data_IF_574830749329
#
_entry.id   IF_574830749329
#
_cell.length_a   1.000
_cell.length_b   1.000
_cell.length_c   1.000
_cell.angle_alpha   90.00
_cell.angle_beta   90.00
_cell.angle_gamma   90.00
#
_symmetry.space_group_name_H-M   'P 1'
#
loop_
_entity.id
_entity.type
_entity.pdbx_description
1 polymer ?
#
# COMPACT_ATOMS: atom_id res chain seq x y z
N UNK A 1 16.36 7.37 15.54
CA UNK A 1 15.32 7.62 14.99
C UNK A 1 15.32 6.32 14.22
N UNK A 2 13.97 5.73 13.84
CA UNK A 2 13.41 4.74 12.77
C UNK A 2 13.85 5.26 11.43
N UNK A 3 14.11 4.72 10.72
CA UNK A 3 14.02 4.21 9.47
C UNK A 3 12.92 3.82 8.39
N UNK A 4 12.62 4.07 7.38
CA UNK A 4 11.53 4.05 6.34
C UNK A 4 11.75 3.70 5.33
N UNK A 5 11.61 2.15 4.61
CA UNK A 5 11.86 2.21 3.05
C UNK A 5 10.41 2.08 2.63
N UNK A 6 10.05 2.42 1.15
CA UNK A 6 8.56 2.36 0.66
C UNK A 6 8.60 1.78 -0.70
N UNK A 7 8.25 0.50 -0.91
CA UNK A 7 7.79 -0.31 -2.29
C UNK A 7 6.47 0.59 -2.82
N UNK A 8 6.94 1.03 -4.04
CA UNK A 8 5.28 1.18 -4.96
C UNK A 8 5.58 0.40 -6.04
N UNK A 9 3.94 -0.23 -6.41
CA UNK A 9 3.65 -1.10 -7.41
C UNK A 9 3.13 -0.35 -8.64
N UNK A 10 3.69 -0.15 -9.64
CA UNK A 10 3.02 0.92 -10.88
C UNK A 10 2.72 -0.05 -11.91
N UNK A 11 1.42 0.43 -12.74
CA UNK A 11 0.47 0.17 -13.65
C UNK A 11 1.30 0.29 -15.11
N UNK A 12 1.65 -0.51 -15.75
CA UNK A 12 2.39 -0.34 -17.30
C UNK A 12 1.15 -0.31 -18.14
N UNK A 13 1.24 0.64 -19.24
CA UNK A 13 -0.06 1.11 -19.90
C UNK A 13 0.34 1.67 -21.19
N UNK A 14 -0.08 1.62 -22.25
CA UNK A 14 -0.21 2.12 -23.44
C UNK A 14 -0.50 3.70 -23.59
N UNK A 15 0.51 4.82 -23.86
CA UNK A 15 0.47 6.05 -23.55
C UNK A 15 -0.94 6.31 -24.11
N UNK A 16 -1.25 5.74 -25.40
CA UNK A 16 -2.09 6.28 -26.03
C UNK A 16 -3.48 5.89 -25.55
N UNK A 17 -4.15 4.41 -25.74
CA UNK A 17 -5.29 3.95 -25.40
C UNK A 17 -5.13 4.13 -23.89
N UNK A 18 -4.08 4.09 -23.05
CA UNK A 18 -4.37 3.53 -21.36
C UNK A 18 -4.46 2.23 -21.13
N UNK A 19 -4.74 1.48 -22.07
CA UNK A 19 -4.73 -0.07 -21.83
C UNK A 19 -3.53 -0.73 -20.99
N UNK A 20 -3.83 -1.73 -19.96
CA UNK A 20 -2.55 -2.16 -19.38
C UNK A 20 -1.90 -3.25 -20.10
N UNK A 21 -0.52 -3.15 -20.11
CA UNK A 21 0.86 -4.29 -20.85
C UNK A 21 1.01 -4.74 -20.20
N UNK A 22 1.42 -5.76 -20.62
CA UNK A 22 2.09 -6.88 -20.24
C UNK A 22 3.72 -7.03 -20.78
N UNK A 23 4.13 -6.04 -20.21
CA UNK A 23 5.74 -5.79 -20.88
C UNK A 23 6.55 -5.84 -19.48
N UNK A 24 6.70 -5.90 -18.55
CA UNK A 24 7.60 -5.66 -17.03
C UNK A 24 8.83 -6.62 -17.83
N UNK A 25 8.71 -7.54 -18.35
CA UNK A 25 9.96 -8.11 -18.48
C UNK A 25 11.23 -7.57 -19.50
N UNK A 26 10.02 -6.99 -20.44
CA UNK A 26 10.86 -5.44 -21.09
C UNK A 26 11.52 -4.39 -20.55
N UNK A 27 10.88 -3.89 -19.74
CA UNK A 27 11.17 -2.80 -18.75
C UNK A 27 12.40 -3.06 -18.10
N UNK A 28 12.26 -4.14 -17.09
CA UNK A 28 13.45 -4.52 -16.88
C UNK A 28 14.75 -4.81 -17.25
N UNK A 29 14.35 -5.75 -18.63
CA UNK A 29 15.77 -5.97 -19.24
C UNK A 29 16.46 -4.84 -19.69
N UNK A 30 15.36 -3.29 -20.27
CA UNK A 30 16.25 -2.24 -20.75
C UNK A 30 17.00 -1.60 -19.34
N UNK A 31 16.00 -1.60 -17.71
CA UNK A 31 16.61 -1.16 -16.33
C UNK A 31 17.89 -2.11 -16.76
N UNK A 32 18.24 -3.19 -16.55
CA UNK A 32 19.42 -4.09 -16.41
C UNK A 32 20.43 -3.49 -17.31
N UNK A 33 20.44 -3.01 -18.79
CA UNK A 33 20.84 -2.94 -19.75
C UNK A 33 21.85 -1.20 -19.48
N UNK A 34 20.88 -0.37 -18.79
CA UNK A 34 21.39 0.96 -18.73
C UNK A 34 21.80 1.43 -17.49
N UNK A 35 21.71 0.64 -16.82
CA UNK A 35 21.82 1.21 -15.24
C UNK A 35 23.01 0.31 -14.46
N UNK A 36 23.56 -0.31 -15.39
CA UNK A 36 24.75 -1.29 -14.87
C UNK A 36 24.91 -1.36 -13.37
N UNK A 37 24.48 -2.63 -12.75
CA UNK A 37 24.36 -3.51 -11.76
C UNK A 37 23.84 -2.21 -10.61
N UNK A 38 22.81 -1.44 -10.28
CA UNK A 38 21.45 -1.47 -9.42
C UNK A 38 20.15 -1.90 -9.82
N UNK A 39 19.58 -2.87 -9.39
CA UNK A 39 18.32 -3.65 -9.64
C UNK A 39 17.49 -2.86 -9.00
N UNK A 40 16.85 -1.79 -9.38
CA UNK A 40 15.94 -0.61 -8.61
C UNK A 40 14.40 -1.36 -8.87
N UNK A 41 14.44 -2.27 -9.62
CA UNK A 41 13.02 -2.77 -10.13
C UNK A 41 13.05 -4.38 -9.89
N UNK A 42 11.78 -4.70 -9.46
CA UNK A 42 11.38 -6.29 -8.94
C UNK A 42 10.40 -6.82 -10.33
N UNK A 43 10.54 -7.83 -10.23
CA UNK A 43 9.25 -8.36 -10.86
C UNK A 43 8.01 -9.20 -9.81
N UNK A 44 7.15 -8.26 -10.19
CA UNK A 44 5.49 -8.79 -9.65
C UNK A 44 4.29 -9.97 -10.18
N UNK A 45 3.64 -10.37 -9.53
CA UNK A 45 2.77 -11.17 -10.08
C UNK A 45 2.16 -11.39 -11.46
N UNK A 46 2.24 -10.15 -12.04
CA UNK A 46 1.69 -9.93 -13.18
C UNK A 46 2.45 -9.05 -14.30
N UNK A 47 2.66 -9.54 -15.36
CA UNK A 47 3.52 -8.76 -16.58
C UNK A 47 3.08 -7.62 -16.81
N UNK A 48 2.02 -6.51 -16.05
CA UNK A 48 1.30 -5.55 -16.27
C UNK A 48 2.11 -4.92 -14.98
N UNK A 49 2.94 -5.28 -13.97
CA UNK A 49 3.66 -4.37 -12.95
C UNK A 49 4.91 -4.15 -12.95
N UNK A 50 5.45 -3.41 -12.36
CA UNK A 50 6.11 -3.05 -12.09
C UNK A 50 6.60 -2.44 -10.48
N UNK A 51 7.40 -2.67 -9.49
CA UNK A 51 7.46 -2.92 -8.17
C UNK A 51 9.02 -1.84 -8.24
N UNK A 52 9.22 -1.18 -7.54
CA UNK A 52 10.08 -0.85 -7.06
C UNK A 52 10.47 -0.75 -5.57
N UNK A 53 11.66 -0.46 -4.79
CA UNK A 53 12.27 -0.34 -3.25
C UNK A 53 12.42 0.96 -3.17
N UNK A 54 12.58 1.78 -2.38
CA UNK A 54 13.69 2.82 -1.84
C UNK A 54 15.04 2.42 -0.40
N UNK A 55 15.73 2.85 -0.61
CA UNK A 55 16.78 2.74 0.29
C UNK A 55 16.05 3.26 2.06
N UNK A 56 16.59 2.28 2.43
CA UNK A 56 15.76 3.29 4.15
C UNK A 56 16.14 4.59 4.57
N UNK A 57 15.00 5.51 4.72
CA UNK A 57 15.26 6.57 5.03
C UNK A 57 14.94 7.16 6.47
N UNK A 58 15.61 8.13 6.90
CA UNK A 58 15.03 8.77 7.99
C UNK A 58 13.96 10.05 8.01
N UNK A 59 14.76 10.44 6.79
CA UNK A 59 14.32 11.83 6.45
C UNK A 59 13.47 11.57 5.25
N UNK A 60 12.23 12.22 5.47
CA UNK A 60 11.29 12.02 4.10
C UNK A 60 11.05 13.22 3.28
N UNK A 61 12.17 14.03 3.28
CA UNK A 61 12.28 14.97 2.28
C UNK A 61 13.69 14.55 1.24
N UNK A 62 14.63 13.42 1.80
CA UNK A 62 14.87 12.61 0.82
C UNK A 62 14.39 11.11 0.01
N UNK A 63 13.10 11.11 1.25
CA UNK A 63 12.67 9.78 1.48
C UNK A 63 11.39 10.28 -0.38
N UNK A 64 11.03 11.52 -0.56
CA UNK A 64 9.99 12.02 -1.00
C UNK A 64 11.32 11.94 -2.87
N UNK A 65 12.26 12.45 -2.57
CA UNK A 65 12.81 12.76 -3.54
C UNK A 65 13.47 11.62 -4.26
N UNK A 66 13.32 10.53 -3.44
CA UNK A 66 14.09 9.15 -3.65
C UNK A 66 12.51 8.38 -4.57
N UNK A 67 11.56 8.25 -4.20
CA UNK A 67 10.13 7.58 -4.46
C UNK A 67 9.88 8.25 -5.84
N UNK A 68 10.17 10.14 -5.93
CA UNK A 68 9.96 11.02 -7.55
C UNK A 68 11.02 10.37 -8.19
N UNK A 69 12.45 9.99 -8.00
CA UNK A 69 13.53 9.28 -8.84
C UNK A 69 13.03 8.23 -9.64
N UNK A 70 12.78 7.09 -8.46
CA UNK A 70 11.91 5.85 -9.16
C UNK A 70 10.88 5.61 -10.23
N UNK A 71 10.06 7.01 -9.49
CA UNK A 71 8.92 6.81 -10.76
C UNK A 71 9.74 7.62 -12.19
N UNK A 72 10.23 8.39 -11.76
CA UNK A 72 10.52 9.24 -13.31
C UNK A 72 11.84 7.87 -14.18
N UNK A 73 12.39 7.21 -13.72
CA UNK A 73 13.34 5.96 -14.01
C UNK A 73 12.51 5.12 -14.46
N UNK A 74 11.30 4.49 -13.67
CA UNK A 74 10.27 4.15 -14.53
C UNK A 74 10.11 4.16 -15.62
N UNK A 75 9.01 5.62 -16.23
CA UNK A 75 8.68 6.28 -16.85
C UNK A 75 9.78 6.64 -17.80
N UNK A 76 11.02 6.46 -17.45
CA UNK A 76 12.33 6.61 -18.92
C UNK A 76 12.37 5.35 -19.45
N UNK A 77 12.07 3.94 -18.32
CA UNK A 77 12.62 2.69 -19.40
C UNK A 77 11.36 2.02 -19.65
N UNK A 78 9.65 2.59 -19.52
CA UNK A 78 8.67 2.26 -20.04
C UNK A 78 9.00 2.60 -21.34
N UNK A 79 9.01 4.23 -20.97
CA UNK A 79 8.73 5.10 -22.37
C UNK A 79 9.53 4.96 -23.87
N UNK A 80 11.15 3.89 -23.40
CA UNK A 80 12.09 3.39 -24.16
C UNK A 80 11.22 2.30 -25.33
N UNK A 81 10.40 1.69 -24.67
CA UNK A 81 9.52 0.50 -25.19
C UNK A 81 8.54 1.07 -25.89
N UNK A 82 8.28 2.12 -25.63
CA UNK A 82 6.58 2.43 -25.98
C UNK A 82 5.24 2.39 -25.04
N UNK A 83 5.98 2.30 -23.71
CA UNK A 83 4.74 1.91 -22.42
C UNK A 83 5.03 3.37 -21.56
N UNK A 84 4.02 3.28 -20.97
CA UNK A 84 3.74 4.31 -19.69
C UNK A 84 3.62 3.87 -17.91
N UNK A 85 3.85 4.45 -17.57
CA UNK A 85 3.74 4.25 -15.69
C UNK A 85 2.74 5.00 -15.55
N UNK A 86 2.20 4.34 -14.62
CA UNK A 86 1.03 5.35 -13.79
C UNK A 86 0.57 4.66 -12.49
N UNK A 87 0.68 5.03 -11.26
CA UNK A 87 0.49 4.75 -9.68
C UNK A 87 -0.51 5.06 -9.46
N UNK A 88 -1.90 3.64 -10.20
CA UNK A 88 -3.13 3.21 -9.85
C UNK A 88 -2.78 2.18 -9.21
N UNK A 89 -3.99 2.05 -8.23
CA UNK A 89 -3.73 0.70 -7.51
C UNK A 89 -4.62 -0.77 -8.26
N UNK A 90 -5.49 -0.36 -9.36
CA UNK A 90 -6.20 -1.32 -10.38
C UNK A 90 -6.61 -0.42 -11.61
N UNK A 91 -6.61 -1.42 -12.52
CA UNK A 91 -6.77 -0.45 -14.05
C UNK A 91 -8.41 -0.39 -14.01
N UNK A 92 -8.64 1.22 -14.39
CA UNK A 92 -9.37 1.95 -14.45
C UNK A 92 -10.29 1.27 -15.93
N UNK A 93 -9.51 0.55 -16.93
CA UNK A 93 -10.00 0.22 -18.22
C UNK A 93 -9.92 -1.91 -18.06
N UNK A 94 -10.52 -2.45 -18.76
CA UNK A 94 -10.80 -4.07 -18.87
C UNK A 94 -9.43 -4.44 -18.83
N UNK A 95 -9.01 -5.13 -18.57
CA UNK A 95 -7.58 -6.15 -18.52
C UNK A 95 -7.44 -7.12 -18.16
N UNK A 96 -6.89 -8.65 -19.09
CA UNK A 96 -6.89 -9.94 -18.75
C UNK A 96 -5.55 -9.39 -18.09
N UNK A 97 -5.34 -9.62 -16.87
CA UNK A 97 -3.77 -10.09 -16.43
C UNK A 97 -2.74 -11.51 -17.13
N UNK A 98 -2.04 -10.95 -17.57
CA UNK A 98 -0.55 -11.92 -17.55
C UNK A 98 -0.05 -12.60 -16.42
N UNK A 99 -0.46 -13.91 -16.13
CA UNK A 99 0.69 -14.18 -15.03
C UNK A 99 2.04 -14.53 -15.60
N UNK A 100 2.93 -13.79 -14.52
CA UNK A 100 4.50 -14.37 -15.26
C UNK A 100 5.12 -15.86 -14.88
N UNK A 101 5.67 -16.66 -15.58
CA UNK A 101 6.34 -17.45 -15.79
C UNK A 101 7.44 -18.56 -14.68
N UNK A 102 7.35 -17.81 -13.74
CA UNK A 102 8.26 -18.24 -12.68
C UNK A 102 7.63 -19.36 -11.90
N UNK A 103 8.27 -20.35 -11.46
CA UNK A 103 7.46 -21.24 -10.62
C UNK A 103 6.82 -21.19 -9.86
N UNK A 104 7.25 -19.35 -8.76
CA UNK A 104 6.19 -19.80 -7.79
C UNK A 104 4.66 -18.99 -8.23
N UNK A 105 4.62 -18.16 -9.33
CA UNK A 105 3.47 -17.91 -9.77
C UNK A 105 2.77 -18.80 -10.38
N UNK A 106 2.90 -20.14 -11.31
CA UNK A 106 2.70 -20.93 -11.83
C UNK A 106 1.79 -21.63 -10.82
N UNK A 107 2.67 -22.15 -9.89
CA UNK A 107 2.12 -22.89 -8.42
C UNK A 107 1.24 -22.05 -7.87
N UNK A 108 1.23 -20.46 -7.47
CA UNK A 108 0.06 -19.92 -7.26
C UNK A 108 -1.35 -19.94 -8.02
N UNK A 109 -1.33 -19.99 -9.58
CA UNK A 109 -2.26 -19.89 -10.49
C UNK A 109 -2.67 -21.15 -10.52
N UNK A 110 -2.43 -22.62 -10.44
CA UNK A 110 -2.86 -23.92 -9.93
C UNK A 110 -3.28 -23.77 -8.75
N UNK A 111 -3.41 -23.23 -7.70
CA UNK A 111 -3.71 -23.38 -6.38
C UNK A 111 -5.10 -22.67 -6.50
N UNK A 112 -5.08 -21.50 -7.05
CA UNK A 112 -5.56 -19.82 -6.44
C UNK A 112 -6.59 -20.33 -7.50
N UNK A 113 -6.69 -20.24 -9.26
CA UNK A 113 -7.31 -20.39 -10.12
C UNK A 113 -7.48 -18.61 -10.48
N UNK A 114 -9.08 -18.95 -10.80
CA UNK A 114 -9.71 -17.62 -11.08
C UNK A 114 -9.21 -16.13 -9.94
N UNK A 115 -9.08 -16.44 -8.73
CA UNK A 115 -8.24 -15.20 -8.05
C UNK A 115 -7.05 -14.76 -8.76
N UNK A 116 -5.81 -15.56 -8.89
CA UNK A 116 -5.02 -14.97 -8.91
C UNK A 116 -5.05 -14.53 -10.52
N UNK A 117 -5.95 -15.08 -11.65
CA UNK A 117 -6.32 -14.27 -12.42
C UNK A 117 -6.86 -12.81 -13.04
N UNK A 118 -7.69 -12.86 -11.53
CA UNK A 118 -7.97 -11.56 -11.18
C UNK A 118 -7.72 -10.65 -10.65
N UNK A 119 -6.46 -10.63 -10.07
CA UNK A 119 -5.64 -10.05 -8.87
C UNK A 119 -4.55 -8.66 -9.27
N UNK A 120 -4.99 -8.07 -10.32
CA UNK A 120 -4.15 -7.15 -10.74
C UNK A 120 -4.63 -5.91 -10.05
N UNK A 121 -3.51 -5.84 -8.90
CA UNK A 121 -3.39 -4.72 -8.18
C UNK A 121 -2.74 -4.41 -7.05
N UNK A 122 -2.35 -3.19 -7.53
CA UNK A 122 -1.09 -2.65 -6.83
C UNK A 122 -1.08 -1.58 -5.98
N UNK A 123 -0.02 -1.79 -5.04
CA UNK A 123 0.01 -1.03 -3.37
C UNK A 123 1.36 -0.51 -3.48
N UNK A 124 1.14 0.33 -2.31
CA UNK A 124 2.25 0.93 -1.84
C UNK A 124 2.54 0.07 -0.71
N UNK A 125 3.82 -0.53 0.20
CA UNK A 125 4.13 -0.87 1.51
C UNK A 125 5.45 -0.24 1.97
N UNK A 126 4.70 -0.27 3.16
CA UNK A 126 6.17 0.81 3.84
C UNK A 126 6.21 -0.33 5.43
N UNK A 127 8.03 -0.31 5.23
CA UNK A 127 8.45 -1.20 6.16
C UNK A 127 9.55 -0.09 7.03
N UNK A 128 8.99 -0.36 8.31
CA UNK A 128 9.30 0.64 9.47
C UNK A 128 10.34 -0.21 10.21
N UNK A 129 11.69 0.36 10.22
CA UNK A 129 12.86 -0.59 11.42
C UNK A 129 11.89 -0.72 12.85
N UNK A 130 12.43 -1.83 13.17
CA UNK A 130 12.53 -2.46 14.75
C UNK A 130 13.93 -3.06 15.22
N UNK A 131 13.63 -3.19 16.47
CA UNK A 131 15.10 -3.12 17.16
C UNK A 131 14.82 -5.58 17.79
N UNK A 132 13.57 -5.72 17.83
CA UNK A 132 13.63 -7.16 17.70
C UNK A 132 12.49 -7.42 16.85
N UNK A 133 11.88 -8.71 16.86
CA UNK A 133 10.71 -9.19 16.55
C UNK A 133 9.45 -9.47 17.81
N UNK A 134 9.98 -9.55 19.08
CA UNK A 134 9.62 -8.92 19.95
C UNK A 134 8.74 -7.42 20.08
N UNK A 135 9.19 -6.37 19.77
CA UNK A 135 9.25 -5.19 19.83
C UNK A 135 8.59 -4.82 18.16
N UNK A 136 8.63 -5.58 17.09
CA UNK A 136 7.63 -5.68 15.88
C UNK A 136 6.30 -6.57 16.23
N UNK A 137 6.22 -7.34 17.45
CA UNK A 137 5.16 -7.94 17.59
C UNK A 137 3.86 -7.36 18.22
N UNK A 138 4.57 -6.74 19.17
CA UNK A 138 4.13 -5.86 19.98
C UNK A 138 3.36 -4.55 19.54
N UNK A 139 4.18 -3.67 18.55
CA UNK A 139 3.61 -2.81 17.42
C UNK A 139 2.89 -3.07 16.53
N UNK A 140 2.87 -4.64 15.96
CA UNK A 140 1.89 -5.02 15.50
C UNK A 140 0.70 -5.66 15.90
N UNK A 141 0.24 -5.46 16.99
CA UNK A 141 -0.88 -5.66 18.03
C UNK A 141 -1.36 -4.24 18.62
N UNK A 142 -0.70 -3.03 18.07
CA UNK A 142 -0.70 -2.19 18.67
C UNK A 142 -1.55 -0.92 17.59
N UNK A 143 -1.20 -1.48 16.70
CA UNK A 143 -1.36 -0.69 14.94
C UNK A 143 -2.55 -1.34 14.24
N UNK A 144 -3.47 -2.83 14.71
CA UNK A 144 -4.10 -2.85 13.71
C UNK A 144 -5.62 -1.74 13.96
N UNK A 145 -5.88 -1.20 15.08
CA UNK A 145 -6.73 -0.55 14.38
C UNK A 145 -7.04 0.61 14.05
N UNK A 146 -5.63 1.15 13.87
CA UNK A 146 -5.18 2.39 12.97
C UNK A 146 -4.88 2.56 11.23
N UNK A 147 -4.45 0.76 10.64
CA UNK A 147 -4.64 0.37 9.62
C UNK A 147 -5.67 0.91 8.20
N UNK A 148 -7.29 0.42 9.10
CA UNK A 148 -8.27 1.22 7.80
C UNK A 148 -8.02 2.41 7.79
N UNK A 149 -7.66 3.52 8.65
CA UNK A 149 -7.36 4.98 8.68
C UNK A 149 -6.19 5.44 7.46
N UNK A 150 -5.05 4.89 7.70
CA UNK A 150 -3.84 4.82 6.00
C UNK A 150 -4.49 3.40 4.79
N UNK A 151 -5.62 2.65 4.85
CA UNK A 151 -6.37 2.65 3.68
C UNK A 151 -7.38 4.13 3.52
N UNK A 152 -7.90 4.66 4.24
CA UNK A 152 -8.69 6.07 3.84
C UNK A 152 -8.17 7.07 3.03
N UNK A 153 -6.89 6.55 3.61
CA UNK A 153 -5.80 8.53 2.98
C UNK A 153 -5.47 8.16 1.81
N UNK A 154 -4.62 7.09 1.90
CA UNK A 154 -4.15 5.95 0.42
C UNK A 154 -4.98 5.62 -0.72
N UNK A 155 -6.29 5.65 -0.37
CA UNK A 155 -7.21 5.38 -1.13
C UNK A 155 -6.83 5.84 -3.09
N UNK A 156 -7.06 4.84 -3.59
CA UNK A 156 -7.06 5.31 -5.18
C UNK A 156 -7.21 4.60 -6.26
N UNK A 157 -8.08 3.37 -5.77
CA UNK A 157 -8.29 2.51 -6.94
C UNK A 157 -10.47 2.66 -7.08
N UNK A 158 -10.99 3.81 -7.24
CA UNK A 158 -12.35 4.08 -7.41
C UNK A 158 -12.55 2.37 -8.25
N UNK A 159 -11.98 2.99 -9.39
CA UNK A 159 -12.49 2.54 -11.19
C UNK A 159 -11.68 0.96 -11.21
N UNK A 160 -12.69 0.19 -11.72
CA UNK A 160 -12.64 -1.37 -12.04
C UNK A 160 -12.73 -1.86 -13.06
N UNK A 161 -12.18 -2.37 -14.23
CA UNK A 161 -12.74 -2.93 -15.19
C UNK A 161 -14.23 -2.53 -15.94
N UNK A 162 -13.70 -1.43 -16.38
CA UNK A 162 -14.06 -0.18 -17.01
C UNK A 162 -15.53 0.77 -15.85
N UNK A 163 -15.64 0.65 -14.84
CA UNK A 163 -16.66 0.79 -13.88
C UNK A 163 -16.42 1.54 -12.83
N UNK A 164 -16.97 2.65 -11.94
CA UNK A 164 -16.52 2.56 -10.80
C UNK A 164 -17.57 1.48 -9.76
N UNK A 165 -16.35 1.33 -8.80
CA UNK A 165 -16.72 0.28 -8.38
C UNK A 165 -17.60 0.99 -6.94
N UNK A 166 -17.63 1.64 -6.79
CA UNK A 166 -18.45 2.70 -5.70
C UNK A 166 -17.60 2.51 -4.56
N UNK A 167 -16.45 2.20 -4.33
CA UNK A 167 -15.49 2.10 -3.32
C UNK A 167 -14.09 3.28 -3.39
N UNK A 168 -13.83 3.44 -2.61
CA UNK A 168 -12.45 4.40 -2.83
C UNK A 168 -11.52 3.80 -2.70
N UNK A 169 -11.33 2.68 -2.24
CA UNK A 169 -10.52 1.38 -2.08
C UNK A 169 -10.48 0.20 -2.89
N UNK A 170 -10.89 0.02 -4.17
CA UNK A 170 -11.37 -1.50 -4.17
C UNK A 170 -10.44 -2.35 -4.41
N UNK A 171 -8.82 -1.97 -4.54
CA UNK A 171 -7.89 -2.73 -4.69
C UNK A 171 -8.15 -3.86 -3.24
N UNK A 172 -8.15 -2.97 -1.85
CA UNK A 172 -8.76 -3.73 -0.67
C UNK A 172 -9.55 -4.75 -0.53
N UNK A 173 -10.39 -4.90 -1.71
CA UNK A 173 -11.39 -5.76 -1.64
C UNK A 173 -10.75 -6.99 -2.18
N UNK A 174 -10.20 -6.77 -3.34
CA UNK A 174 -10.02 -7.85 -4.36
C UNK A 174 -8.66 -8.55 -3.55
N UNK A 175 -7.57 -7.86 -2.96
CA UNK A 175 -7.05 -8.07 -2.02
C UNK A 175 -6.81 -9.14 -1.04
N UNK A 176 -8.30 -9.05 -0.48
CA UNK A 176 -9.06 -9.72 0.50
C UNK A 176 -9.44 -11.25 0.22
N UNK A 177 -9.29 -11.31 -1.24
CA UNK A 177 -9.32 -13.03 -1.97
C UNK A 177 -8.43 -13.70 -1.52
N UNK A 178 -6.88 -13.16 -1.58
CA UNK A 178 -6.00 -13.97 -0.90
C UNK A 178 -6.24 -14.46 0.36
N UNK A 179 -6.17 -16.08 1.10
CA UNK A 179 -6.74 -17.13 2.27
C UNK A 179 -5.76 -16.07 3.61
N UNK A 180 -5.02 -15.48 3.32
CA UNK A 180 -4.27 -15.00 4.62
C UNK A 180 -3.96 -13.77 4.54
N UNK A 181 -5.10 -12.82 3.56
CA UNK A 181 -5.43 -11.22 3.80
C UNK A 181 -6.11 -11.43 4.74
N UNK A 182 -5.82 -9.91 5.41
CA UNK A 182 -6.74 -9.30 6.39
C UNK A 182 -5.90 -8.88 7.42
N UNK A 183 -6.72 -8.53 8.87
CA UNK A 183 -6.19 -7.92 10.20
C UNK A 183 -6.26 -9.75 11.06
N UNK A 184 -5.21 -9.60 11.70
CA UNK A 184 -5.20 -10.51 12.79
C UNK A 184 -5.68 -10.28 13.91
N UNK A 185 -5.90 -11.81 14.86
CA UNK A 185 -6.05 -11.36 16.41
C UNK A 185 -4.64 -10.94 16.91
N UNK A 186 -4.88 -10.91 18.28
CA UNK A 186 -3.33 -9.93 18.80
C UNK A 186 -2.69 -11.42 19.19
N UNK A 187 -1.28 -11.52 18.57
CA UNK A 187 0.02 -12.32 18.88
C UNK A 187 0.29 -12.44 20.30
N UNK A 188 0.77 -11.38 21.00
CA UNK A 188 1.29 -11.20 22.35
C UNK A 188 2.65 -11.10 22.34
N UNK A 189 3.21 -11.99 21.66
CA UNK A 189 4.48 -12.37 21.68
C UNK A 189 5.27 -13.12 20.38
N UNK A 190 6.16 -12.73 20.07
CA UNK A 190 7.13 -13.00 18.78
C UNK A 190 7.02 -14.73 18.74
N UNK A 191 7.08 -15.58 19.77
CA UNK A 191 7.22 -16.85 19.63
C UNK A 191 5.76 -16.93 18.98
N UNK A 192 4.38 -16.76 19.60
CA UNK A 192 3.52 -17.06 19.42
C UNK A 192 3.02 -16.49 17.83
N UNK A 193 3.72 -15.15 17.32
CA UNK A 193 3.56 -15.18 15.84
C UNK A 193 4.32 -15.98 14.73
N UNK A 194 5.28 -16.39 15.12
CA UNK A 194 6.12 -17.66 14.26
C UNK A 194 5.42 -19.03 14.17
N UNK A 195 4.82 -18.96 15.33
CA UNK A 195 4.41 -20.54 15.36
C UNK A 195 3.38 -20.71 14.75
N UNK A 196 2.42 -19.45 14.60
CA UNK A 196 0.93 -19.05 13.77
C UNK A 196 1.50 -18.66 12.26
N UNK A 197 2.18 -18.30 11.74
CA UNK A 197 2.95 -18.31 10.86
C UNK A 197 3.26 -20.22 10.32
N UNK A 198 3.86 -20.50 11.17
CA UNK A 198 4.31 -22.20 10.65
C UNK A 198 3.25 -22.72 10.72
N UNK A 199 2.18 -22.72 11.47
CA UNK A 199 0.92 -23.64 11.64
C UNK A 199 0.06 -23.56 9.88
N UNK A 200 0.28 -21.92 9.38
CA UNK A 200 -0.56 -21.41 8.60
C UNK A 200 0.39 -22.00 7.24
N UNK A 201 1.41 -22.34 7.05
CA UNK A 201 2.50 -22.87 6.28
C UNK A 201 2.24 -24.01 6.04
N UNK A 202 1.79 -24.54 6.92
CA UNK A 202 1.96 -25.95 7.32
C UNK A 202 0.74 -27.27 6.99
N UNK A 203 -0.55 -25.98 6.89
CA UNK A 203 -1.66 -26.55 6.05
C UNK A 203 -1.45 -26.75 4.59
N UNK A 204 -0.77 -26.13 3.86
CA UNK A 204 -0.04 -26.69 2.07
C UNK A 204 -1.03 -25.85 1.85
N UNK A 205 -2.22 -24.68 2.10
CA UNK A 205 -2.50 -23.80 1.80
C UNK A 205 -1.47 -22.66 0.79
N UNK A 206 -0.15 -22.55 1.26
CA UNK A 206 0.31 -21.28 1.64
C UNK A 206 1.87 -22.12 0.69
N UNK A 207 2.70 -21.41 0.07
CA UNK A 207 4.08 -22.42 -0.67
C UNK A 207 4.79 -21.93 0.35
N UNK A 208 4.92 -21.03 0.96
CA UNK A 208 5.82 -20.41 1.59
C UNK A 208 5.53 -19.37 2.58
N UNK A 209 6.37 -18.99 3.57
CA UNK A 209 5.87 -17.38 4.59
C UNK A 209 5.70 -16.20 3.75
N UNK A 210 5.96 -16.22 2.65
CA UNK A 210 5.79 -14.79 1.98
C UNK A 210 4.61 -14.58 1.01
N UNK A 211 3.63 -15.91 1.77
CA UNK A 211 2.62 -15.90 1.04
C UNK A 211 2.02 -15.14 2.60
N UNK A 212 2.06 -14.84 3.94
CA UNK A 212 1.37 -14.68 4.68
C UNK A 212 1.37 -13.21 4.14
N UNK A 213 -0.06 -12.91 3.76
CA UNK A 213 -0.27 -11.23 3.40
C UNK A 213 -1.47 -10.57 4.15
N UNK A 214 -0.83 -10.70 5.97
CA UNK A 214 -1.60 -9.66 6.93
C UNK A 214 -1.50 -8.52 6.22
N UNK A 215 -2.45 -7.58 6.86
CA UNK A 215 -2.44 -6.60 6.94
C UNK A 215 -1.63 -5.42 7.26
N UNK A 216 -0.68 -6.01 8.64
CA UNK A 216 0.83 -5.58 8.99
C UNK A 216 1.80 -7.08 9.31
N UNK A 217 2.48 -6.99 9.01
CA UNK A 217 3.68 -8.54 9.31
C UNK A 217 5.08 -8.28 9.95
N UNK A 218 5.66 -8.65 10.50
CA UNK A 218 7.25 -8.81 10.07
C UNK A 218 7.65 -9.19 9.06
N UNK A 219 8.67 -8.37 8.79
CA UNK A 219 9.11 -8.61 7.36
C UNK A 219 10.49 -9.98 7.06
N UNK A 220 10.28 -10.76 6.37
CA UNK A 220 11.07 -12.46 6.58
C UNK A 220 12.77 -11.65 5.85
N UNK A 221 13.31 -10.45 5.33
CA UNK A 221 14.40 -10.43 4.76
C UNK A 221 15.01 -8.93 6.15
N UNK A 222 14.63 -8.06 6.29
CA UNK A 222 14.93 -7.30 6.80
C UNK A 222 14.24 -6.78 8.50
N UNK A 223 14.71 -6.62 9.37
CA UNK A 223 14.62 -5.97 10.57
C UNK A 223 13.36 -4.94 10.73
N UNK A 224 12.17 -5.14 9.96
CA UNK A 224 11.05 -4.21 9.89
C UNK A 224 9.54 -4.90 10.13
N UNK A 225 8.63 -4.01 10.31
CA UNK A 225 7.26 -3.95 10.35
C UNK A 225 6.87 -3.68 9.25
N UNK A 226 6.31 -4.69 8.18
CA UNK A 226 5.84 -3.92 6.91
C UNK A 226 4.28 -3.72 6.83
N UNK A 227 4.13 -3.09 6.70
CA UNK A 227 2.47 -2.34 6.59
C UNK A 227 2.10 -2.49 5.21
N UNK A 228 0.66 -3.08 4.34
CA UNK A 228 0.77 -3.60 3.17
C UNK A 228 -0.68 -3.14 2.70
N UNK A 229 -1.79 -2.13 3.80
CA UNK A 229 -2.43 -2.01 3.57
C UNK A 229 -3.35 -1.14 2.51
N UNK A 230 -2.11 -0.03 2.29
CA UNK A 230 -2.09 1.06 1.02
C UNK A 230 -2.60 0.64 -0.08
N UNK A 231 -3.05 1.09 -1.04
CA UNK A 231 -3.19 1.60 -2.48
C UNK A 231 -2.32 2.52 -2.66
N UNK A 232 -1.43 1.88 -3.64
CA UNK A 232 -0.31 2.76 -4.84
C UNK A 232 -0.63 4.37 -4.63
N UNK A 233 0.12 5.44 -4.08
CA UNK A 233 -0.32 6.53 -3.74
C UNK A 233 -0.33 7.38 -5.19
N UNK A 234 -1.33 8.15 -5.47
CA UNK A 234 -1.39 8.87 -7.07
C UNK A 234 -0.03 9.69 -6.94
N UNK A 235 -0.02 10.62 -6.27
CA UNK A 235 1.05 11.46 -5.79
C UNK A 235 2.17 10.64 -4.27
N UNK A 236 3.42 11.11 -5.21
CA UNK A 236 4.50 11.02 -4.12
C UNK A 236 4.33 11.38 -3.11
N UNK A 237 3.76 12.45 -2.73
CA UNK A 237 3.68 13.59 -1.49
C UNK A 237 2.86 12.85 -0.35
N UNK A 238 1.49 11.83 -1.32
CA UNK A 238 0.61 11.11 -0.17
C UNK A 238 1.72 9.51 0.10
N UNK A 239 2.58 9.15 -0.28
CA UNK A 239 3.16 8.31 -0.06
C UNK A 239 4.16 8.46 0.89
N UNK A 240 4.80 9.42 0.66
CA UNK A 240 5.59 10.17 1.66
C UNK A 240 4.98 10.40 3.48
N UNK A 241 3.71 11.07 3.21
CA UNK A 241 2.77 11.11 4.71
C UNK A 241 2.53 9.87 4.91
N UNK A 242 2.09 8.50 4.50
CA UNK A 242 1.81 7.69 4.60
C UNK A 242 2.73 7.03 5.55
N UNK A 243 4.06 6.81 5.10
CA UNK A 243 5.36 6.56 5.24
C UNK A 243 5.43 6.96 6.81
N UNK A 244 5.45 8.34 6.46
CA UNK A 244 5.60 9.41 8.18
C UNK A 244 4.77 8.72 8.95
N UNK A 245 3.49 8.59 8.86
CA UNK A 245 2.13 8.46 9.51
C UNK A 245 2.48 6.39 10.23
N UNK A 246 3.09 5.69 9.70
CA UNK A 246 3.37 4.13 9.80
C UNK A 246 4.69 4.55 10.36
N UNK A 247 5.86 4.92 10.24
CA UNK A 247 6.54 5.47 11.34
C UNK A 247 6.27 6.15 12.73
N UNK A 248 5.26 7.12 12.62
CA UNK A 248 4.74 7.73 13.66
C UNK A 248 4.23 6.55 14.51
N UNK A 249 3.34 5.55 13.98
CA UNK A 249 2.41 4.50 14.75
C UNK A 249 3.72 3.83 15.19
N UNK A 250 4.41 3.10 14.81
CA UNK A 250 5.19 2.29 14.72
C UNK A 250 5.89 2.99 16.32
N UNK A 251 6.51 4.02 16.16
CA UNK A 251 7.28 4.72 18.15
C UNK A 251 6.47 4.85 18.69
N UNK A 252 5.12 5.01 18.24
CA UNK A 252 3.82 5.48 19.21
C UNK A 252 3.65 4.18 20.10
N UNK A 253 3.87 3.12 19.39
CA UNK A 253 3.61 1.92 19.85
C UNK A 253 4.08 0.63 20.75
N UNK A 254 5.60 1.19 19.94
CA UNK A 254 6.97 0.67 20.85
C UNK A 254 6.80 1.41 21.94
N UNK A 255 7.02 2.62 22.63
CA UNK A 255 6.78 3.52 23.30
C UNK A 255 5.46 3.27 24.36
N UNK A 256 4.42 2.75 23.88
CA UNK A 256 3.12 2.19 25.25
C UNK A 256 3.09 0.65 24.86
N UNK A 257 4.16 -0.05 24.44
CA UNK A 257 4.41 -0.84 24.56
C UNK A 257 6.18 -1.48 25.93
N UNK A 258 6.75 -0.16 25.85
CA UNK A 258 7.74 -0.65 26.49
C UNK A 258 7.26 -0.16 27.91
N UNK A 259 6.13 0.91 27.99
CA UNK A 259 5.70 1.82 29.62
C UNK A 259 4.00 0.84 29.88
N UNK A 260 3.50 -0.57 29.14
CA UNK A 260 3.01 -1.83 29.74
C UNK A 260 2.07 -1.41 29.21
N UNK A 261 1.61 -0.83 28.51
CA UNK A 261 0.32 0.01 27.96
C UNK A 261 -0.59 -1.83 26.95
N UNK A 262 -1.62 -2.06 27.39
CA UNK A 262 -2.06 -3.12 26.92
C UNK A 262 -2.57 -2.54 25.15
N UNK A 263 -2.86 -3.88 24.20
CA UNK A 263 -2.83 -3.46 23.04
C UNK A 263 -4.65 -3.34 22.90
N UNK A 264 -4.93 -2.20 22.11
CA UNK A 264 -6.34 -2.86 22.42
C UNK A 264 -7.52 -4.09 21.68
N UNK A 265 -8.49 -4.61 22.53
CA UNK A 265 -8.86 -5.88 22.19
C UNK A 265 -9.86 -5.93 20.95
N UNK A 266 -9.51 -5.50 20.36
CA UNK A 266 -10.91 -5.46 18.98
C UNK A 266 -10.56 -6.64 18.19
N UNK A 267 -11.96 -7.60 18.43
CA UNK A 267 -12.10 -8.63 17.25
C UNK A 267 -11.50 -8.09 16.38
N UNK A 268 -11.27 -9.44 15.16
CA UNK A 268 -10.85 -9.32 13.87
C UNK A 268 -12.21 -9.16 12.99
N UNK A 269 -13.47 -9.64 13.50
CA UNK A 269 -14.68 -9.38 12.93
C UNK A 269 -15.01 -7.63 12.95
N UNK A 270 -14.53 -6.76 14.17
CA UNK A 270 -14.58 -5.38 13.95
C UNK A 270 -13.91 -4.47 13.55
N UNK A 271 -12.27 -5.07 13.07
CA UNK A 271 -11.35 -4.84 12.44
C UNK A 271 -11.65 -4.82 10.71
N UNK A 272 -12.19 -6.11 9.96
CA UNK A 272 -12.80 -6.34 8.93
C UNK A 272 -13.90 -5.07 8.96
N UNK A 273 -14.70 -4.77 9.52
CA UNK A 273 -16.40 -3.88 9.44
C UNK A 273 -14.84 -2.62 9.14
N UNK A 274 -14.13 -1.91 9.98
CA UNK A 274 -13.38 -1.05 9.96
C UNK A 274 -12.57 -0.90 8.89
N UNK A 275 -12.19 -1.99 8.07
CA UNK A 275 -11.18 -2.12 7.02
C UNK A 275 -12.40 -1.78 5.26
N UNK A 276 -13.72 -3.22 5.78
CA UNK A 276 -14.46 -2.56 5.13
C UNK A 276 -14.87 -1.07 4.41
N UNK A 277 -15.27 -0.20 5.69
CA UNK A 277 -15.68 0.58 5.35
C UNK A 277 -14.80 1.97 5.14
N UNK A 278 -13.51 2.17 5.43
CA UNK A 278 -12.49 2.95 5.02
C UNK A 278 -12.29 2.61 3.35
N UNK A 279 -12.44 0.92 2.99
CA UNK A 279 -12.25 0.72 1.80
C UNK A 279 -13.62 1.49 0.88
N UNK A 280 -14.81 1.34 1.37
CA UNK A 280 -15.79 2.05 1.18
C UNK A 280 -15.65 3.37 0.87
N UNK A 281 -15.75 4.10 1.92
CA UNK A 281 -15.56 5.58 2.00
C UNK A 281 -14.73 6.27 1.48
N UNK A 282 -13.41 5.64 1.69
CA UNK A 282 -12.49 6.96 1.77
C UNK A 282 -12.48 8.01 2.71
N UNK A 283 -12.41 9.19 2.51
CA UNK A 283 -12.02 10.42 2.74
C UNK A 283 -12.92 11.10 2.69
N UNK A 284 -14.18 11.01 1.74
CA UNK A 284 -15.35 11.47 1.89
C UNK A 284 -16.63 11.33 2.66
N UNK A 285 -16.76 10.31 3.82
CA UNK A 285 -17.70 9.26 4.28
C UNK A 285 -17.21 9.65 5.86
N UNK A 286 -17.68 8.77 6.60
CA UNK A 286 -17.79 8.18 8.07
C UNK A 286 -16.53 7.10 7.49
N UNK A 287 -15.47 7.05 8.66
CA UNK A 287 -14.78 5.74 9.67
C UNK A 287 -15.18 5.27 10.41
N UNK A 288 -14.80 3.98 11.41
CA UNK A 288 -14.90 4.14 12.57
C UNK A 288 -13.30 4.33 13.25
N UNK A 289 -13.73 4.91 13.86
CA UNK A 289 -13.10 5.48 15.11
C UNK A 289 -12.04 4.55 15.46
N UNK A 290 -10.71 4.52 15.58
CA UNK A 290 -9.87 3.43 16.01
C UNK A 290 -10.25 2.89 17.33
N UNK A 291 -10.60 3.65 18.58
CA UNK A 291 -10.57 3.76 20.19
C UNK A 291 -12.27 3.06 20.48
N UNK A 292 -12.95 3.54 19.63
CA UNK A 292 -14.57 2.96 20.07
C UNK A 292 -15.08 2.19 18.98
N UNK A 293 -14.58 1.89 17.74
CA UNK A 293 -15.38 1.40 16.82
C UNK A 293 -16.70 1.63 16.29
N UNK A 294 -16.82 3.27 16.65
CA UNK A 294 -17.96 4.01 15.88
C UNK A 294 -17.91 4.67 14.95
N UNK A 295 -18.71 5.31 14.24
CA UNK A 295 -19.02 5.52 12.92
C UNK A 295 -18.47 7.00 13.49
N UNK A 296 -17.36 7.57 12.59
CA UNK A 296 -17.10 9.39 12.80
C UNK A 296 -17.30 9.96 11.40
N UNK A 297 -17.11 11.34 11.17
CA UNK A 297 -16.56 12.14 10.03
C UNK A 297 -15.33 11.96 9.49
N UNK A 298 -14.54 10.75 8.65
CA UNK A 298 -13.89 10.90 7.89
C UNK A 298 -12.25 11.58 8.45
N UNK A 299 -12.54 13.03 8.51
CA UNK A 299 -11.59 14.35 8.95
C UNK A 299 -11.86 13.91 10.46
N UNK A 300 -12.46 13.55 11.37
CA UNK A 300 -12.45 13.56 12.71
C UNK A 300 -11.69 12.60 13.25
N UNK A 301 -11.49 11.18 12.64
CA UNK A 301 -11.04 9.89 12.40
C UNK A 301 -9.23 10.20 12.15
N UNK A 302 -9.42 10.79 10.75
CA UNK A 302 -7.63 11.49 10.02
C UNK A 302 -7.06 12.33 11.94
N UNK A 303 -7.74 13.24 12.07
CA UNK A 303 -7.36 14.02 13.14
C UNK A 303 -6.90 12.91 14.62
N UNK A 304 -7.27 12.19 14.76
CA UNK A 304 -7.45 11.36 16.28
C UNK A 304 -6.21 10.38 15.71
N UNK A 305 -5.68 10.70 14.73
CA UNK A 305 -5.04 9.45 14.39
C UNK A 305 -3.62 10.28 14.42
N UNK A 306 -3.55 11.77 13.86
CA UNK A 306 -2.28 12.79 13.83
C UNK A 306 -2.50 13.52 15.14
N UNK A 307 -3.55 13.07 16.37
CA UNK A 307 -3.20 13.73 17.60
C UNK A 307 -2.79 12.62 18.18
N UNK A 308 -3.19 11.15 18.13
CA UNK A 308 -2.35 9.74 18.80
C UNK A 308 -0.83 9.72 18.34
N UNK A 309 -0.60 10.25 17.38
CA UNK A 309 0.97 9.85 16.63
C UNK A 309 1.66 11.22 17.23
N UNK A 310 1.08 12.42 17.74
CA UNK A 310 1.95 13.57 17.64
C UNK A 310 2.95 14.12 17.96
N UNK A 311 3.41 13.56 19.37
CA UNK A 311 4.50 12.93 19.69
C UNK A 311 5.78 12.52 19.17
N UNK A 312 5.57 11.47 18.67
CA UNK A 312 6.30 10.58 17.80
C UNK A 312 6.79 11.44 16.39
N UNK A 313 6.13 12.37 15.31
CA UNK A 313 6.20 13.16 14.32
C UNK A 313 7.09 14.21 14.80
N UNK A 314 6.43 14.91 16.29
CA UNK A 314 7.48 15.82 16.25
C UNK A 314 8.53 15.55 16.96
N UNK A 315 9.12 14.44 17.27
CA UNK A 315 10.28 14.21 17.82
C UNK A 315 11.37 13.50 16.37
N UNK A 316 9.81 13.16 15.66
CA UNK A 316 11.00 13.21 13.97
C UNK A 316 11.32 14.63 13.05
N UNK A 317 10.72 15.70 13.50
CA UNK A 317 10.45 16.83 12.95
C UNK A 317 9.16 16.57 11.49
N UNK A 318 8.43 15.84 11.34
CA UNK A 318 7.43 15.42 10.79
C UNK A 318 6.18 16.06 10.91
N UNK A 319 5.99 16.61 12.24
CA UNK A 319 4.50 16.86 12.76
C UNK A 319 3.81 18.02 11.73
N UNK A 320 4.45 18.78 11.68
CA UNK A 320 3.78 20.44 11.00
C UNK A 320 3.37 20.00 9.00
N UNK A 321 4.38 18.99 8.36
CA UNK A 321 4.15 18.49 7.31
C UNK A 321 3.31 17.48 7.14
N UNK A 322 3.04 16.66 8.00
CA UNK A 322 2.12 15.71 8.33
C UNK A 322 0.68 16.08 8.14
N UNK A 323 0.43 17.40 9.14
CA UNK A 323 -0.38 18.31 9.13
C UNK A 323 -1.21 19.08 7.84
N UNK A 324 0.00 19.42 7.29
CA UNK A 324 -0.43 19.97 5.91
C UNK A 324 -0.88 19.28 4.67
N UNK A 325 0.03 17.83 4.53
CA UNK A 325 -0.27 16.79 3.55
C UNK A 325 -1.87 16.38 4.10
N UNK A 326 -2.24 15.84 4.97
CA UNK A 326 -3.38 15.59 5.68
C UNK A 326 -4.40 16.50 5.75
N UNK A 327 -4.52 17.62 5.89
CA UNK A 327 -5.12 18.83 5.33
C UNK A 327 -5.14 19.24 3.86
N UNK A 328 -4.28 18.77 3.25
CA UNK A 328 -4.34 19.03 1.96
C UNK A 328 -5.39 17.96 1.21
N UNK A 329 -5.11 16.66 1.99
CA UNK A 329 -6.05 15.49 1.48
C UNK A 329 -6.90 15.75 1.88
N UNK A 330 -7.14 15.82 2.76
CA UNK A 330 -9.19 16.32 3.76
C UNK A 330 -10.02 17.56 2.62
N UNK A 331 -8.93 18.30 2.29
CA UNK A 331 -9.52 19.78 1.42
C UNK A 331 -9.61 19.42 -0.19
N UNK A 332 -8.74 18.34 -0.63
CA UNK A 332 -8.56 18.16 -2.18
C UNK A 332 -8.89 16.75 -2.85
N UNK A 333 -8.79 15.73 -1.66
CA UNK A 333 -9.33 14.29 -1.87
C UNK A 333 -7.90 13.73 -2.08
N UNK A 334 -8.08 12.18 -2.12
CA UNK A 334 -7.12 11.15 -2.11
C UNK A 334 -7.14 10.84 -4.08
N UNK A 335 -6.22 10.23 -4.54
CA UNK A 335 -6.17 9.81 -5.54
C UNK A 335 -7.61 9.34 -5.92
N UNK A 336 -8.56 8.67 -5.51
CA UNK A 336 -9.69 7.73 -5.98
C UNK A 336 -11.04 9.13 -6.08
N UNK A 337 -10.59 10.13 -5.41
CA UNK A 337 -11.52 11.64 -5.73
C UNK A 337 -11.06 12.18 -6.50
N UNK A 338 -9.92 12.36 -6.85
CA UNK A 338 -9.09 12.87 -8.27
C UNK A 338 -9.82 12.20 -9.87
N UNK A 339 -9.85 10.40 -9.60
CA UNK A 339 -10.13 10.23 -10.41
C UNK A 339 -11.62 9.91 -10.99
N UNK A 340 -12.36 9.68 -9.64
CA UNK A 340 -14.06 10.03 -10.10
C UNK A 340 -13.99 11.53 -10.50
N UNK A 341 -13.75 12.63 -10.41
CA UNK A 341 -13.31 14.17 -10.71
C UNK A 341 -13.10 14.36 -12.02
N UNK A 342 -11.81 13.55 -12.24
CA UNK A 342 -11.45 13.43 -13.77
C UNK A 342 -12.64 12.57 -14.66
N UNK A 343 -12.96 11.29 -14.36
CA UNK A 343 -14.12 10.59 -15.05
C UNK A 343 -15.17 11.63 -14.96
N UNK A 344 -16.03 12.12 -14.49
CA UNK A 344 -17.14 13.26 -14.58
C UNK A 344 -16.60 14.41 -15.01
N UNK A 345 -15.42 14.98 -15.56
CA UNK A 345 -15.50 16.06 -16.25
C UNK A 345 -15.05 15.78 -17.69
N UNK A 346 -14.46 14.81 -17.85
CA UNK A 346 -13.84 14.09 -19.54
C UNK A 346 -14.88 13.04 -20.24
N UNK A 347 -16.06 12.53 -19.24
CA UNK A 347 -16.77 10.84 -19.79
C UNK A 347 -15.74 10.39 -20.28
N UNK A 348 -14.18 9.95 -20.09
CA UNK A 348 -13.30 8.81 -20.91
C UNK A 348 -12.08 8.46 -19.85
N UNK A 349 -12.36 6.97 -19.57
CA UNK A 349 -11.49 6.53 -18.89
C UNK A 349 -10.06 6.17 -19.71
N UNK A 350 -9.74 6.84 -20.53
CA UNK A 350 -8.62 6.78 -20.93
C UNK A 350 -7.97 7.77 -20.74
N UNK A 351 -8.96 9.39 -20.43
CA UNK A 351 -8.33 11.00 -20.36
C UNK A 351 -8.07 10.27 -18.58
N UNK A 352 -8.67 8.99 -18.03
CA UNK A 352 -8.49 9.12 -16.93
C UNK A 352 -6.74 8.81 -16.49
N UNK A 353 -6.88 7.79 -17.30
CA UNK A 353 -5.28 6.84 -17.22
C UNK A 353 -4.43 8.49 -17.44
N UNK A 354 -4.26 9.16 -18.60
CA UNK A 354 -3.66 9.41 -19.21
C UNK A 354 -3.34 10.75 -18.65
N UNK A 355 -4.13 11.26 -17.59
CA UNK A 355 -4.13 12.31 -16.57
C UNK A 355 -3.37 11.66 -15.28
N UNK A 356 -3.49 10.55 -14.96
CA UNK A 356 -2.90 9.66 -13.79
C UNK A 356 -1.44 9.21 -14.47
N UNK A 357 -0.99 8.81 -15.72
CA UNK A 357 0.26 8.95 -15.89
C UNK A 357 1.17 10.24 -15.95
N UNK A 358 0.44 11.12 -16.08
CA UNK A 358 1.00 12.57 -15.96
C UNK A 358 1.58 13.20 -14.88
N UNK A 359 0.47 12.79 -14.11
CA UNK A 359 0.91 12.74 -12.09
C UNK A 359 1.45 11.70 -11.86
N UNK A 360 2.15 10.53 -12.10
CA UNK A 360 2.65 9.82 -11.31
C UNK A 360 4.14 10.25 -11.63
N UNK A 361 4.35 11.14 -12.73
CA UNK A 361 6.10 11.75 -13.43
C UNK A 361 5.97 13.46 -12.88
N UNK A 362 4.78 13.65 -12.34
CA UNK A 362 4.81 15.11 -11.94
C UNK A 362 5.17 14.94 -10.41
N UNK A 363 6.59 15.16 -10.28
CA UNK A 363 7.13 14.94 -8.76
C UNK A 363 6.84 16.13 -7.74
#
# INVERSE_FOLDING_TARGET
MRTVGVEEELLLVDPESGEPRALSAAVLARASQEDAGQEVFEKELHEQMLEFATHPQADMERLHAEIARCREEAGRHAGGIGCAVAALATSPLPVSPAVGMNRRYRWMAEQYGVVVQEQLVLGCHVHVSVESDEEGVAVIDRVRPWLPVLTALSANSPLWQGKDSAYSSYRSRVWQRWPSAGPTELFGSAENYHRRVADMVATGTLLDEGMIYFDVRLSRRYPTVEFRVMDVCLDASTAVLIAALARALVETAAREWREGVEPAGHSVSLLRLAAWRAARSGLTGELLHPATMRRMPAETVVRALLEHVREALADAGDLERARELAGGLLRHGNGARVQRELLERTGSLREVVAACVRRTQAA
#
